data_IF_380343260505
#
_entry.id   IF_380343260505
#
_cell.length_a   1.000
_cell.length_b   1.000
_cell.length_c   1.000
_cell.angle_alpha   90.00
_cell.angle_beta   90.00
_cell.angle_gamma   90.00
#
_symmetry.space_group_name_H-M   'P 1'
#
loop_
_entity.id
_entity.type
_entity.pdbx_description
1 polymer ?
#
# COMPACT_ATOMS: atom_id res chain seq x y z
N UNK A 1 -8.32 32.73 4.00
CA UNK A 1 -9.22 32.17 4.32
C UNK A 1 -8.61 31.01 3.14
N UNK A 2 -8.22 29.54 4.24
CA UNK A 2 -7.49 28.71 3.12
C UNK A 2 -8.41 27.73 2.53
N UNK A 3 -8.10 27.33 1.48
CA UNK A 3 -8.89 26.91 0.52
C UNK A 3 -8.22 25.78 0.25
N UNK A 4 -7.51 25.00 0.37
CA UNK A 4 -6.63 23.94 0.48
C UNK A 4 -5.89 23.01 1.65
N UNK A 5 -7.24 22.69 2.45
CA UNK A 5 -7.09 21.98 3.42
C UNK A 5 -6.34 20.22 3.65
N UNK A 6 -5.90 20.54 2.52
CA UNK A 6 -5.81 18.33 2.16
C UNK A 6 -4.54 17.97 2.86
N UNK A 7 -4.50 16.70 3.24
CA UNK A 7 -2.95 16.50 3.86
C UNK A 7 -1.98 16.41 3.00
N UNK A 8 -0.68 16.89 3.82
CA UNK A 8 -0.04 16.72 2.61
C UNK A 8 1.20 15.76 2.03
N UNK A 9 1.61 15.25 0.67
CA UNK A 9 2.25 14.37 0.60
C UNK A 9 3.45 13.91 1.73
N UNK A 10 3.97 15.13 1.96
CA UNK A 10 4.77 14.85 3.00
C UNK A 10 5.25 14.08 4.21
N UNK A 11 3.96 14.22 4.56
CA UNK A 11 3.55 13.42 6.08
C UNK A 11 3.72 12.35 5.84
N UNK A 12 3.14 11.81 4.55
CA UNK A 12 3.10 10.00 4.66
C UNK A 12 4.71 10.08 4.03
N UNK A 13 5.75 10.75 3.42
CA UNK A 13 6.72 10.90 2.99
C UNK A 13 7.87 10.91 4.31
N UNK A 14 7.35 11.35 5.60
CA UNK A 14 7.87 11.75 6.83
C UNK A 14 7.65 10.30 7.48
N UNK A 15 6.37 9.70 7.87
CA UNK A 15 6.17 8.78 8.71
C UNK A 15 6.94 7.68 7.67
N UNK A 16 7.04 7.42 6.21
CA UNK A 16 7.45 6.47 5.79
C UNK A 16 9.02 6.32 6.20
N UNK A 17 10.26 7.55 6.22
CA UNK A 17 11.52 7.32 6.53
C UNK A 17 11.39 7.50 7.83
N UNK A 18 10.31 7.88 8.96
CA UNK A 18 10.56 7.51 10.71
C UNK A 18 10.49 5.88 10.53
N UNK A 19 9.69 5.59 9.86
CA UNK A 19 9.82 3.92 9.95
C UNK A 19 10.75 3.04 9.05
N UNK A 20 11.11 3.44 8.71
CA UNK A 20 12.34 3.17 7.90
C UNK A 20 13.51 2.93 8.99
N UNK A 21 13.71 4.45 9.45
CA UNK A 21 14.67 4.35 10.46
C UNK A 21 15.01 3.93 11.55
N UNK A 22 13.53 3.55 12.06
CA UNK A 22 13.72 2.39 13.28
C UNK A 22 13.22 0.71 13.19
N UNK A 23 13.97 -0.45 13.82
CA UNK A 23 13.46 -1.55 14.03
C UNK A 23 12.75 -2.18 14.95
N UNK A 24 11.89 -1.29 15.97
CA UNK A 24 11.17 -1.54 16.92
C UNK A 24 9.75 -1.53 15.67
N UNK A 25 8.94 -3.04 16.23
CA UNK A 25 7.69 -3.25 14.91
C UNK A 25 6.62 -2.27 15.95
N UNK A 26 6.40 -2.35 16.87
CA UNK A 26 5.78 -1.15 18.03
C UNK A 26 5.47 0.16 17.47
N UNK A 27 7.16 0.72 17.57
CA UNK A 27 7.14 2.05 17.13
C UNK A 27 6.73 2.36 15.77
N UNK A 28 7.37 1.56 14.56
CA UNK A 28 6.46 1.60 13.30
C UNK A 28 4.75 1.30 13.66
N UNK A 29 4.09 0.56 13.88
CA UNK A 29 2.50 0.47 14.23
C UNK A 29 2.05 1.77 15.25
N UNK A 30 2.82 2.50 15.96
CA UNK A 30 2.62 3.62 15.97
C UNK A 30 2.55 4.95 15.24
N UNK A 31 3.33 5.13 14.54
CA UNK A 31 3.58 5.94 13.89
C UNK A 31 2.68 6.01 12.47
N UNK A 32 2.94 4.54 11.98
CA UNK A 32 1.95 4.81 10.86
C UNK A 32 0.25 4.58 11.59
N UNK A 33 -0.08 4.07 12.60
CA UNK A 33 -1.78 4.39 13.02
C UNK A 33 -1.95 6.08 13.24
N UNK A 34 -1.06 6.34 13.58
CA UNK A 34 -1.09 8.15 14.04
C UNK A 34 -1.70 8.62 12.33
N UNK A 35 -1.10 8.31 11.14
CA UNK A 35 -1.19 9.92 10.06
C UNK A 35 -2.50 8.95 9.24
N UNK A 36 -2.40 7.40 9.44
CA UNK A 36 -3.84 6.61 9.11
C UNK A 36 -4.70 7.42 9.65
N UNK A 37 -4.84 8.19 10.84
CA UNK A 37 -5.97 8.14 11.99
C UNK A 37 -6.41 9.77 11.59
N UNK A 38 -5.42 10.46 11.17
CA UNK A 38 -4.94 11.85 10.67
C UNK A 38 -5.58 12.50 9.57
N UNK A 39 -5.71 10.90 8.65
CA UNK A 39 -6.11 11.29 7.00
C UNK A 39 -7.57 11.31 7.08
N UNK A 40 -7.88 12.24 6.12
CA UNK A 40 -9.52 12.41 5.89
C UNK A 40 -9.79 11.26 5.23
N UNK A 41 -11.34 11.10 4.83
CA UNK A 41 -11.86 9.95 4.39
C UNK A 41 -11.55 9.75 2.64
N UNK A 42 -11.27 11.03 1.93
CA UNK A 42 -11.14 10.77 0.91
C UNK A 42 -9.12 10.16 0.90
N UNK A 43 -8.20 10.61 1.83
CA UNK A 43 -6.81 10.06 2.38
C UNK A 43 -6.48 8.82 2.74
N UNK A 44 -7.05 8.26 3.21
CA UNK A 44 -7.24 6.72 3.66
C UNK A 44 -6.73 5.87 2.76
N UNK A 45 -7.35 5.48 1.92
CA UNK A 45 -6.85 4.74 0.63
C UNK A 45 -5.50 4.94 0.19
N UNK A 46 -5.50 6.34 -0.32
CA UNK A 46 -3.85 6.54 -0.74
C UNK A 46 -2.95 6.17 0.35
N UNK A 47 -3.14 7.03 1.57
CA UNK A 47 -2.07 6.78 2.56
C UNK A 47 -1.88 5.52 2.62
N UNK A 48 -2.86 4.45 3.29
CA UNK A 48 -2.55 2.75 3.08
C UNK A 48 -1.90 2.15 2.02
N UNK A 49 -2.20 2.47 0.94
CA UNK A 49 -1.66 1.92 -0.31
C UNK A 49 -0.08 1.84 -0.07
N UNK A 50 -0.06 3.32 -0.30
CA UNK A 50 1.45 4.17 -0.24
C UNK A 50 2.48 3.50 0.57
N UNK A 51 1.98 3.72 1.94
CA UNK A 51 2.82 3.08 2.90
C UNK A 51 2.88 1.49 3.20
N UNK A 52 1.76 0.70 2.14
CA UNK A 52 1.87 -0.59 1.91
C UNK A 52 3.34 -0.94 0.67
N UNK A 53 3.58 -0.04 0.42
CA UNK A 53 4.43 0.13 -1.27
C UNK A 53 3.46 -0.05 -2.45
N UNK A 54 2.40 -0.21 -2.30
CA UNK A 54 1.07 -0.29 -3.35
C UNK A 54 0.70 1.11 -3.92
N UNK A 55 0.85 0.91 -5.18
CA UNK A 55 -0.09 1.86 -5.96
C UNK A 55 -1.85 1.60 -6.36
N UNK A 56 -2.82 2.54 -5.99
CA UNK A 56 -4.06 2.01 -6.48
C UNK A 56 -4.11 2.26 -7.70
N UNK A 57 -3.81 2.38 -8.03
CA UNK A 57 -3.65 2.10 -10.17
C UNK A 57 -3.16 1.28 -10.76
N UNK A 58 -2.55 0.15 -9.47
CA UNK A 58 -1.48 -0.53 -10.21
C UNK A 58 -0.30 -0.48 -11.12
N UNK A 59 -0.14 -1.17 -11.95
CA UNK A 59 0.85 -1.11 -13.02
C UNK A 59 0.81 0.37 -13.65
N UNK A 60 1.57 1.76 -13.76
CA UNK A 60 1.71 2.53 -14.79
C UNK A 60 2.04 2.81 -16.25
N UNK A 61 2.76 1.52 -16.13
CA UNK A 61 3.19 1.34 -17.76
C UNK A 61 5.07 2.16 -17.38
N UNK A 62 4.67 2.97 -16.64
CA UNK A 62 5.93 3.85 -16.79
C UNK A 62 7.26 2.74 -16.21
N UNK A 63 8.45 2.95 -17.51
CA UNK A 63 9.74 1.75 -17.07
C UNK A 63 10.81 2.23 -16.31
N UNK A 64 11.59 1.76 -15.30
CA UNK A 64 12.92 2.66 -14.59
C UNK A 64 13.56 3.59 -15.39
N UNK A 65 13.35 3.51 -16.99
CA UNK A 65 14.54 3.91 -17.24
C UNK A 65 13.79 5.91 -18.00
N UNK A 66 12.70 6.22 -17.78
CA UNK A 66 11.76 7.08 -17.76
C UNK A 66 12.11 7.72 -16.56
N UNK A 67 11.48 7.33 -15.36
CA UNK A 67 12.14 7.34 -13.72
C UNK A 67 13.94 8.17 -13.85
N UNK A 68 14.26 7.26 -13.96
CA UNK A 68 15.69 7.55 -13.71
C UNK A 68 16.35 8.35 -14.30
N UNK A 69 15.58 8.81 -15.74
CA UNK A 69 15.98 10.04 -16.14
C UNK A 69 15.28 11.44 -16.07
N UNK A 70 14.28 11.41 -15.82
CA UNK A 70 13.05 12.76 -15.18
C UNK A 70 13.41 12.96 -14.18
N UNK A 71 13.71 12.13 -12.80
CA UNK A 71 14.36 12.83 -11.32
C UNK A 71 15.29 13.64 -11.41
N UNK A 72 16.16 12.83 -11.77
CA UNK A 72 17.68 13.59 -11.20
C UNK A 72 17.54 14.51 -11.75
N UNK A 73 17.55 14.84 -13.18
CA UNK A 73 17.41 16.14 -13.93
C UNK A 73 16.80 17.39 -13.35
N UNK A 74 15.51 17.06 -12.39
CA UNK A 74 14.85 18.17 -11.98
C UNK A 74 15.46 18.94 -10.68
N UNK A 75 15.47 20.46 -10.19
CA UNK A 75 15.56 20.68 -9.24
C UNK A 75 14.68 20.67 -8.28
N UNK A 76 14.85 19.80 -6.94
CA UNK A 76 13.74 19.46 -6.17
C UNK A 76 13.06 20.74 -5.88
N UNK A 77 11.62 21.13 -5.28
CA UNK A 77 11.42 21.96 -4.72
C UNK A 77 11.93 22.07 -3.14
N UNK A 78 12.06 23.19 -2.73
CA UNK A 78 12.47 23.67 -1.51
C UNK A 78 11.70 23.08 -0.14
N UNK A 79 10.29 23.48 -0.46
CA UNK A 79 9.50 23.56 0.55
C UNK A 79 8.24 22.12 0.27
N UNK A 80 7.64 21.25 0.59
CA UNK A 80 6.43 20.26 0.24
C UNK A 80 5.35 21.26 0.29
N UNK A 81 4.80 20.77 -1.21
CA UNK A 81 3.33 21.74 -1.67
C UNK A 81 2.40 20.89 -2.31
N UNK A 82 3.00 19.94 -2.47
CA UNK A 82 2.17 18.22 -3.16
C UNK A 82 0.84 17.94 -1.92
N UNK A 83 -0.16 18.17 -2.37
CA UNK A 83 -1.55 17.10 -1.69
C UNK A 83 -1.16 15.59 -2.04
N UNK A 84 -2.05 14.95 -1.22
CA UNK A 84 -2.43 13.56 -1.74
C UNK A 84 -3.43 13.42 -2.56
N UNK A 85 -4.02 14.37 -2.93
CA UNK A 85 -5.46 14.60 -4.26
C UNK A 85 -4.24 14.90 -5.66
N UNK A 86 -3.00 15.92 -5.23
CA UNK A 86 -2.90 16.02 -6.78
C UNK A 86 -1.55 15.05 -7.05
N UNK A 87 -1.36 14.34 -6.22
CA UNK A 87 -0.33 12.97 -6.35
C UNK A 87 -1.71 11.66 -7.09
N UNK A 88 -2.17 11.54 -5.97
CA UNK A 88 -3.03 10.65 -6.85
C UNK A 88 -3.42 10.96 -8.16
N UNK A 89 -4.26 12.39 -8.43
CA UNK A 89 -4.44 13.22 -9.89
C UNK A 89 -3.60 12.50 -11.13
N UNK A 90 -2.59 13.01 -10.43
CA UNK A 90 -1.12 12.49 -11.56
C UNK A 90 -0.95 10.92 -12.09
N UNK A 91 -0.96 9.98 -10.91
CA UNK A 91 -0.99 8.60 -10.72
C UNK A 91 -2.06 8.19 -11.74
N UNK A 92 -3.12 8.40 -11.37
CA UNK A 92 -4.48 8.22 -12.07
C UNK A 92 -4.20 8.61 -13.82
N UNK A 93 -3.45 9.88 -13.90
CA UNK A 93 -3.55 10.58 -15.74
C UNK A 93 -2.42 9.29 -16.12
N UNK A 94 -1.15 9.01 -15.59
CA UNK A 94 -0.47 7.89 -15.97
C UNK A 94 -0.81 6.53 -16.02
N UNK A 95 -1.36 6.12 -15.14
CA UNK A 95 -2.22 4.90 -15.83
C UNK A 95 -3.37 4.99 -16.78
N UNK A 96 -4.23 5.82 -17.34
CA UNK A 96 -4.91 6.38 -18.29
C UNK A 96 -4.20 7.02 -19.29
N UNK A 97 -3.17 7.04 -19.45
CA UNK A 97 -2.11 7.17 -20.85
C UNK A 97 -1.92 5.96 -21.16
N UNK A 98 -2.38 5.82 -22.78
CA UNK A 98 -1.99 5.34 -23.51
C UNK A 98 -2.36 5.46 -25.41
N UNK A 99 -1.68 4.31 -25.87
CA UNK A 99 -1.21 5.02 -27.76
C UNK A 99 -0.38 5.82 -28.16
N UNK A 100 -0.33 6.61 -29.23
CA UNK A 100 0.43 7.26 -29.69
C UNK A 100 0.58 8.54 -29.13
N UNK A 101 2.02 9.26 -28.76
CA UNK A 101 2.07 10.23 -27.98
C UNK A 101 2.30 9.99 -26.47
N UNK A 102 1.86 8.68 -26.24
CA UNK A 102 1.76 8.22 -24.70
C UNK A 102 3.35 8.41 -23.83
N UNK A 103 4.58 8.65 -24.65
CA UNK A 103 5.15 8.71 -23.86
C UNK A 103 5.95 9.74 -23.59
N UNK A 104 5.08 10.70 -24.14
CA UNK A 104 5.72 12.49 -24.54
C UNK A 104 4.88 13.19 -23.19
N UNK A 105 3.69 12.61 -22.79
CA UNK A 105 2.44 12.65 -22.07
C UNK A 105 2.86 12.08 -20.84
N UNK A 106 3.20 10.84 -20.47
CA UNK A 106 3.98 10.31 -19.05
C UNK A 106 5.13 11.21 -19.16
N UNK A 107 5.78 11.55 -20.04
CA UNK A 107 7.38 12.43 -19.83
C UNK A 107 6.74 14.04 -19.19
N UNK A 108 5.90 14.35 -19.44
CA UNK A 108 5.06 15.87 -19.22
C UNK A 108 4.35 15.67 -17.62
N UNK A 109 3.74 14.78 -17.77
CA UNK A 109 2.79 14.66 -16.10
C UNK A 109 4.50 14.38 -15.09
N UNK A 110 5.53 13.58 -15.32
CA UNK A 110 6.40 12.90 -14.33
C UNK A 110 6.75 14.34 -13.90
N UNK A 111 7.35 14.80 -15.03
CA UNK A 111 8.16 16.32 -15.04
C UNK A 111 7.56 17.39 -14.10
N UNK A 112 6.34 17.40 -14.07
CA UNK A 112 5.37 18.38 -13.45
C UNK A 112 5.41 17.72 -11.79
N UNK A 113 4.90 16.79 -11.65
CA UNK A 113 4.78 15.99 -10.18
C UNK A 113 6.37 16.24 -9.97
N UNK A 114 7.42 15.70 -10.30
CA UNK A 114 8.56 16.07 -9.89
C UNK A 114 9.33 17.13 -9.60
N UNK A 115 9.01 17.95 -10.58
CA UNK A 115 9.48 19.53 -10.43
C UNK A 115 8.79 19.89 -9.09
N UNK A 116 7.66 19.73 -8.79
CA UNK A 116 7.37 20.41 -7.75
C UNK A 116 7.30 19.60 -6.02
N UNK A 117 8.06 18.18 -6.33
CA UNK A 117 8.17 17.51 -5.23
C UNK A 117 9.67 17.81 -4.39
N UNK A 118 9.54 17.72 -3.34
CA UNK A 118 10.80 17.92 -2.48
C UNK A 118 11.64 16.81 -3.02
N UNK A 119 13.21 16.79 -2.07
CA UNK A 119 14.10 15.71 -2.49
C UNK A 119 13.58 14.49 -1.70
N UNK A 120 13.23 14.34 -0.67
CA UNK A 120 12.62 13.48 -0.12
C UNK A 120 11.08 12.45 -0.75
N UNK A 121 9.97 13.74 -1.50
CA UNK A 121 8.94 12.88 -1.87
C UNK A 121 9.36 12.50 -3.28
N UNK A 122 10.40 13.23 -4.14
CA UNK A 122 10.61 12.31 -5.51
C UNK A 122 11.71 10.99 -5.11
N UNK A 123 12.65 10.98 -4.46
CA UNK A 123 12.51 9.30 -3.72
C UNK A 123 11.64 8.37 -3.36
N UNK A 124 10.55 8.72 -2.79
CA UNK A 124 9.38 8.22 -2.40
C UNK A 124 8.81 7.51 -3.16
N UNK A 125 8.28 8.59 -4.24
CA UNK A 125 7.76 8.60 -5.50
C UNK A 125 8.08 7.60 -6.23
N UNK A 126 9.82 8.04 -6.72
CA UNK A 126 10.74 6.54 -7.64
C UNK A 126 10.45 5.56 -6.95
N UNK A 127 10.57 5.19 -5.66
CA UNK A 127 10.57 3.91 -4.73
C UNK A 127 9.16 3.25 -5.08
N UNK A 128 8.27 4.02 -4.72
CA UNK A 128 6.74 3.75 -4.97
C UNK A 128 6.25 3.15 -6.50
N UNK A 129 6.48 3.88 -7.29
CA UNK A 129 6.34 3.25 -8.92
C UNK A 129 7.19 2.12 -9.53
N UNK A 130 8.15 2.64 -8.87
CA UNK A 130 9.25 0.76 -9.36
C UNK A 130 8.71 -0.34 -8.39
N UNK A 131 7.93 0.38 -7.17
CA UNK A 131 7.61 -1.18 -6.08
C UNK A 131 8.53 -1.37 -4.95
N UNK A 132 9.73 -0.42 -5.56
CA UNK A 132 10.64 -0.65 -4.33
C UNK A 132 10.94 0.45 -3.16
N UNK A 133 9.40 0.46 -2.60
CA UNK A 133 9.61 1.30 -1.20
C UNK A 133 10.40 0.20 0.08
N UNK A 134 11.46 0.64 0.18
CA UNK A 134 12.80 -0.16 1.08
C UNK A 134 12.19 0.33 2.49
N UNK A 135 11.13 0.56 3.44
CA UNK A 135 10.57 1.40 4.67
C UNK A 135 10.74 -0.01 5.50
N UNK A 136 10.43 -1.15 5.11
CA UNK A 136 10.10 -2.20 6.15
C UNK A 136 8.85 -2.14 7.08
N UNK A 137 8.22 -1.60 6.71
CA UNK A 137 6.57 -1.70 6.63
C UNK A 137 5.66 -2.62 6.00
N UNK A 138 6.08 -3.84 5.79
CA UNK A 138 5.27 -4.69 4.61
C UNK A 138 3.74 -4.94 5.32
N UNK A 139 2.94 -5.07 4.58
CA UNK A 139 1.63 -4.92 4.55
C UNK A 139 1.17 -5.58 5.82
N UNK A 140 1.13 -6.58 6.43
CA UNK A 140 1.80 -7.12 7.86
C UNK A 140 1.68 -5.97 9.10
N UNK A 141 2.37 -5.31 8.85
CA UNK A 141 2.75 -4.21 9.73
C UNK A 141 1.61 -3.43 9.51
N UNK A 142 1.46 -2.89 8.04
CA UNK A 142 -0.10 -1.79 8.17
C UNK A 142 -1.08 -1.97 8.63
N UNK A 143 -1.53 -3.71 8.34
CA UNK A 143 -2.95 -3.82 8.81
C UNK A 143 -2.80 -3.85 10.66
N UNK A 144 -1.59 -4.42 11.09
CA UNK A 144 -1.83 -3.67 12.66
C UNK A 144 -1.77 -2.38 12.78
N UNK A 145 -1.00 -1.32 12.38
CA UNK A 145 -1.47 -0.23 12.09
C UNK A 145 -2.83 0.32 11.67
N UNK A 146 -3.90 0.37 10.90
CA UNK A 146 -5.05 -0.13 11.04
C UNK A 146 -5.93 -0.75 11.44
N UNK A 147 -5.67 -1.49 12.59
CA UNK A 147 -6.82 -2.31 13.24
C UNK A 147 -6.18 -1.39 14.45
N UNK A 148 -5.21 -0.80 15.30
CA UNK A 148 -4.60 0.57 16.11
C UNK A 148 -5.52 1.43 15.65
N UNK A 149 -5.10 2.13 14.03
CA UNK A 149 -6.22 3.32 14.07
C UNK A 149 -7.84 3.42 14.24
N UNK A 150 -8.25 2.22 13.88
CA UNK A 150 -9.44 2.30 13.64
C UNK A 150 -10.11 1.73 15.09
N UNK A 151 -9.35 1.11 16.18
CA UNK A 151 -9.93 0.54 17.60
C UNK A 151 -10.61 -0.42 17.15
N UNK A 152 -10.52 -1.31 16.51
CA UNK A 152 -10.90 -2.67 15.78
C UNK A 152 -9.92 -3.69 16.29
N UNK A 153 -10.81 -5.25 16.80
CA UNK A 153 -9.39 -6.51 16.49
C UNK A 153 -9.07 -6.24 15.32
N UNK A 154 -7.35 -6.90 15.74
CA UNK A 154 -6.44 -7.23 14.39
C UNK A 154 -7.31 -8.47 13.51
N UNK A 155 -7.87 -9.19 14.03
CA UNK A 155 -8.54 -10.59 13.60
C UNK A 155 -9.67 -9.77 12.48
N UNK A 156 -10.35 -8.82 13.34
CA UNK A 156 -11.07 -8.34 11.78
C UNK A 156 -10.81 -7.94 11.17
N UNK A 157 -9.98 -7.11 11.03
CA UNK A 157 -8.95 -6.29 10.00
C UNK A 157 -8.52 -7.49 8.95
N UNK A 158 -7.88 -8.49 9.64
CA UNK A 158 -7.08 -9.77 8.77
C UNK A 158 -8.45 -9.67 7.47
N UNK A 159 -9.26 -10.97 8.55
CA UNK A 159 -10.61 -11.01 7.91
C UNK A 159 -10.76 -10.65 6.44
N UNK A 160 -11.28 -9.24 6.94
CA UNK A 160 -11.53 -8.19 5.99
C UNK A 160 -10.54 -7.88 4.97
N UNK A 161 -9.45 -7.96 5.11
CA UNK A 161 -8.43 -7.49 4.52
C UNK A 161 -8.50 -8.62 3.04
N UNK A 162 -8.37 -10.25 3.79
CA UNK A 162 -8.10 -11.06 3.41
C UNK A 162 -9.31 -11.50 2.34
N UNK A 163 -11.11 -10.87 2.71
CA UNK A 163 -12.17 -10.96 1.75
C UNK A 163 -11.91 -10.26 0.56
N UNK A 164 -11.81 -9.10 0.98
CA UNK A 164 -11.51 -8.11 0.35
C UNK A 164 -10.38 -7.75 -0.81
N UNK A 165 -9.70 -8.54 -0.32
CA UNK A 165 -8.37 -8.25 -1.48
C UNK A 165 -7.76 -6.75 -1.78
N UNK A 166 -8.04 -6.05 -0.52
CA UNK A 166 -7.66 -4.74 -0.47
C UNK A 166 -7.94 -4.39 1.06
N UNK A 167 -6.39 -3.89 1.33
CA UNK A 167 -5.98 -3.17 2.50
C UNK A 167 -6.61 -1.73 2.29
N UNK A 168 -6.20 -0.85 1.42
CA UNK A 168 -6.74 0.59 1.37
C UNK A 168 -8.30 0.71 1.58
N UNK A 169 -8.54 -0.32 0.76
CA UNK A 169 -10.34 -0.45 0.99
C UNK A 169 -11.48 -0.58 1.94
N UNK A 170 -10.58 -1.91 3.61
CA UNK A 170 -10.73 -2.54 4.05
C UNK A 170 -10.30 -1.39 4.99
N UNK A 171 -9.25 -0.36 5.46
CA UNK A 171 -8.84 0.24 6.26
C UNK A 171 -9.69 1.81 6.14
N UNK A 172 -10.19 2.22 4.97
CA UNK A 172 -11.80 3.04 4.59
C UNK A 172 -12.35 2.73 5.25
N UNK A 173 -13.19 1.17 5.39
CA UNK A 173 -14.16 0.72 6.18
C UNK A 173 -13.84 0.94 7.81
N UNK A 174 -12.95 0.42 8.52
CA UNK A 174 -12.99 0.16 9.26
C UNK A 174 -12.47 1.66 10.31
N UNK A 175 -11.80 2.88 9.14
CA UNK A 175 -12.18 3.81 9.91
C UNK A 175 -13.60 4.58 9.80
N UNK A 176 -14.35 4.23 8.90
CA UNK A 176 -15.78 4.59 8.74
C UNK A 176 -17.08 4.10 9.80
N UNK A 177 -16.53 3.02 9.93
CA UNK A 177 -17.41 1.83 10.54
C UNK A 177 -17.53 1.61 11.30
N UNK A 178 -15.93 0.85 11.74
CA UNK A 178 -15.42 0.04 13.15
C UNK A 178 -15.87 -1.07 12.28
N UNK A 179 -16.28 -1.97 13.46
CA UNK A 179 -16.10 -3.48 13.36
C UNK A 179 -17.42 -4.25 12.52
N UNK A 180 -18.31 -3.27 12.49
CA UNK A 180 -19.99 -3.37 11.69
C UNK A 180 -19.55 -2.78 10.42
N UNK A 181 -18.87 -2.34 9.79
CA UNK A 181 -18.56 -2.36 8.52
C UNK A 181 -17.67 -3.37 8.12
N UNK A 182 -16.58 -3.74 8.82
CA UNK A 182 -15.46 -4.99 8.39
C UNK A 182 -16.62 -6.10 7.95
N UNK A 183 -17.32 -6.45 9.09
CA UNK A 183 -18.42 -7.17 9.03
C UNK A 183 -19.03 -8.12 7.77
N UNK A 184 -19.30 -6.60 7.00
CA UNK A 184 -19.70 -6.24 5.56
C UNK A 184 -19.27 -6.85 4.37
N UNK A 185 -17.89 -6.98 4.58
CA UNK A 185 -17.24 -7.87 3.83
C UNK A 185 -17.48 -9.59 4.06
N UNK A 186 -17.97 -9.96 2.56
CA UNK A 186 -17.92 -11.44 1.98
C UNK A 186 -16.92 -11.70 1.46
N UNK A 187 -17.24 -13.22 0.98
CA UNK A 187 -16.53 -13.73 -0.18
C UNK A 187 -17.40 -13.07 -1.65
N UNK A 188 -17.04 -12.75 -2.67
CA UNK A 188 -17.00 -12.19 -3.66
C UNK A 188 -16.73 -12.98 -5.02
N UNK A 189 -17.81 -13.53 -5.90
CA UNK A 189 -16.95 -14.05 -6.68
C UNK A 189 -16.38 -13.52 -7.76
N UNK A 190 -15.12 -13.43 -8.50
CA UNK A 190 -14.24 -12.64 -9.33
C UNK A 190 -13.54 -11.95 -8.52
N UNK A 191 -13.46 -11.77 -7.35
CA UNK A 191 -13.16 -10.80 -5.97
C UNK A 191 -11.92 -12.14 -5.27
N UNK A 192 -10.65 -12.28 -5.46
CA UNK A 192 -9.35 -12.49 -5.44
C UNK A 192 -9.21 -12.69 -3.68
N UNK A 193 -9.34 -13.84 -3.37
CA UNK A 193 -8.79 -13.92 -1.80
C UNK A 193 -7.43 -14.31 -1.15
N UNK A 194 -6.60 -13.47 -0.13
CA UNK A 194 -5.13 -13.79 0.37
C UNK A 194 -5.34 -15.65 0.38
N UNK A 195 -4.32 -16.34 -0.55
CA UNK A 195 -4.18 -18.24 -0.72
C UNK A 195 -3.75 -18.42 0.53
N UNK A 196 -4.68 -19.40 1.18
CA UNK A 196 -3.95 -20.38 2.18
C UNK A 196 -2.46 -20.53 1.55
N UNK A 197 -1.44 -20.02 2.99
CA UNK A 197 -0.25 -20.73 3.09
C UNK A 197 0.03 -21.40 3.84
N UNK A 198 0.90 -22.84 3.63
CA UNK A 198 1.21 -23.03 4.51
C UNK A 198 2.52 -23.59 5.42
N UNK A 199 2.56 -24.29 6.90
CA UNK A 199 3.74 -24.10 7.69
C UNK A 199 4.50 -25.35 7.01
N UNK A 200 5.54 -25.40 6.71
CA UNK A 200 6.69 -26.24 6.67
C UNK A 200 6.34 -26.98 7.86
N UNK A 201 7.06 -28.33 8.21
CA UNK A 201 7.32 -29.15 8.96
C UNK A 201 8.36 -30.13 8.85
N UNK A 202 9.41 -30.42 9.96
CA UNK A 202 10.67 -30.69 9.41
C UNK A 202 10.52 -31.99 8.67
N UNK A 203 9.56 -33.08 9.26
CA UNK A 203 9.22 -34.35 9.38
C UNK A 203 7.68 -34.64 9.23
N UNK A 204 7.25 -35.78 8.52
CA UNK A 204 5.99 -36.45 8.79
C UNK A 204 5.63 -36.74 10.20
N UNK A 205 6.65 -37.05 10.89
CA UNK A 205 6.17 -37.38 12.59
C UNK A 205 5.30 -36.29 13.38
N UNK A 206 6.44 -35.38 12.98
CA UNK A 206 5.97 -33.89 12.99
C UNK A 206 4.77 -33.11 13.14
N UNK A 207 4.79 -33.40 11.97
CA UNK A 207 3.80 -32.92 11.01
C UNK A 207 2.31 -33.27 11.58
N UNK A 208 2.26 -34.44 12.16
CA UNK A 208 0.97 -35.44 12.70
C UNK A 208 1.05 -35.50 13.68
N UNK A 209 2.06 -35.17 14.80
CA UNK A 209 1.69 -34.79 16.02
C UNK A 209 1.27 -33.25 16.04
N UNK A 210 1.53 -32.16 15.36
CA UNK A 210 0.69 -31.38 15.33
C UNK A 210 -0.32 -30.89 14.86
N UNK A 211 -0.41 -31.87 13.26
CA UNK A 211 -1.75 -31.62 13.01
C UNK A 211 -3.27 -32.43 13.59
N UNK A 212 -2.82 -33.78 14.00
CA UNK A 212 -3.82 -34.83 14.49
C UNK A 212 -3.38 -35.78 13.63
N UNK A 213 -4.65 -36.95 13.67
CA UNK A 213 -4.57 -38.53 13.08
C UNK A 213 -5.62 -38.10 12.08
N UNK A 214 -6.70 -37.16 12.23
CA UNK A 214 -7.73 -36.93 11.41
C UNK A 214 -7.26 -35.77 9.89
N UNK A 215 -6.44 -35.96 9.54
CA UNK A 215 -5.62 -35.39 8.09
C UNK A 215 -5.97 -35.83 6.57
N UNK A 216 -5.96 -34.70 5.54
CA UNK A 216 -6.00 -35.07 4.20
C UNK A 216 -4.74 -34.86 3.81
N UNK A 217 -4.08 -35.75 3.23
CA UNK A 217 -2.62 -35.52 2.42
C UNK A 217 -2.86 -35.10 0.76
N UNK A 218 -2.20 -34.49 0.07
CA UNK A 218 -2.89 -34.46 -1.63
C UNK A 218 -1.54 -34.13 -1.59
N UNK A 219 -0.96 -34.47 -2.91
CA UNK A 219 0.28 -34.31 -3.33
C UNK A 219 0.48 -32.73 -3.75
N UNK A 220 1.85 -32.07 -3.42
CA UNK A 220 2.65 -30.93 -3.02
C UNK A 220 2.79 -30.47 -4.75
N UNK A 221 2.23 -30.23 -5.83
CA UNK A 221 2.28 -29.68 -7.15
C UNK A 221 3.36 -29.13 -7.41
N UNK A 222 4.47 -29.37 -8.53
CA UNK A 222 5.63 -27.61 -9.21
C UNK A 222 5.16 -26.88 -9.93
N UNK A 223 4.11 -25.84 -9.06
CA UNK A 223 3.71 -25.14 -11.02
C UNK A 223 3.23 -23.68 -9.75
N UNK A 224 2.76 -23.00 -10.74
CA UNK A 224 2.47 -21.85 -10.08
C UNK A 224 0.64 -21.99 -9.48
N UNK A 225 0.27 -21.48 -8.27
CA UNK A 225 -1.14 -21.55 -7.82
C UNK A 225 -1.89 -20.67 -8.12
N UNK A 226 -3.10 -21.08 -9.29
CA UNK A 226 -3.86 -20.28 -9.79
C UNK A 226 -5.05 -20.27 -9.02
N UNK A 227 -5.64 -19.02 -8.23
CA UNK A 227 -7.60 -19.10 -8.09
C UNK A 227 -8.04 -18.56 -9.32
N UNK A 228 -9.30 -19.72 -9.52
CA UNK A 228 -10.00 -19.29 -10.74
C UNK A 228 -11.35 -18.45 -10.05
#
# INVERSE_FOLDING_TARGET
MRHNDGVLFAEVVAVSTEVAGTRSRTAKITALAAVIRAAGPADVRPVVAWLSGELLQGRLGTGWRTLARTAPALTPAAEPELTIEEVITALDELAGTSGAGSVARRDAVLTALFGRATAAEQRFLVGLITGEVRQGALAGVVTDAVARAAEVPLETVRRAAMLSGSLPDTAAAALRGGADELAGFGLEVLRGVSPMLASPAEDVASALADLGPDVSVEYKLDGATCGL
#
